data_IF_395812369662
#
_entry.id   IF_395812369662
#
_cell.length_a   1.000
_cell.length_b   1.000
_cell.length_c   1.000
_cell.angle_alpha   90.00
_cell.angle_beta   90.00
_cell.angle_gamma   90.00
#
_symmetry.space_group_name_H-M   'P 1'
#
loop_
_entity.id
_entity.type
_entity.pdbx_description
1 polymer ?
#
# COMPACT_ATOMS: atom_id res chain seq x y z
N UNK A 1 12.79 -27.35 -2.26
CA UNK A 1 11.72 -26.93 -2.20
C UNK A 1 11.26 -25.43 -2.72
N UNK A 2 10.31 -25.66 -3.90
CA UNK A 2 9.93 -24.60 -4.16
C UNK A 2 8.54 -23.56 -3.22
N UNK A 3 8.94 -22.16 -2.88
CA UNK A 3 7.85 -21.32 -3.03
C UNK A 3 7.44 -20.31 -3.41
N UNK A 4 5.82 -20.96 -3.55
CA UNK A 4 5.11 -19.91 -4.28
C UNK A 4 4.74 -18.60 -3.37
N UNK A 5 5.30 -17.93 -3.87
CA UNK A 5 4.93 -16.32 -2.73
C UNK A 5 4.00 -15.54 -3.43
N UNK A 6 3.16 -15.09 -2.58
CA UNK A 6 2.05 -14.23 -3.15
C UNK A 6 2.03 -12.84 -2.25
N UNK A 7 2.02 -11.57 -3.14
CA UNK A 7 1.59 -10.17 -2.16
C UNK A 7 -0.06 -10.28 -2.41
N UNK A 8 -0.85 -9.34 -1.52
CA UNK A 8 -2.10 -9.00 -1.76
C UNK A 8 -1.80 -6.67 -1.54
N UNK A 9 -2.23 -6.45 -2.35
CA UNK A 9 -2.16 -5.07 -2.34
C UNK A 9 -3.08 -4.31 -1.97
N UNK A 10 -3.65 -3.12 -1.79
CA UNK A 10 -4.88 -2.75 -1.43
C UNK A 10 -4.28 -0.96 -1.52
N UNK A 11 -5.34 -0.83 -2.29
CA UNK A 11 -5.71 0.85 -2.12
C UNK A 11 -7.00 0.61 -1.63
N UNK A 12 -7.42 1.70 -0.74
CA UNK A 12 -8.30 1.91 0.14
C UNK A 12 -8.73 2.94 0.74
N UNK A 13 -10.04 3.93 0.34
CA UNK A 13 -10.22 4.37 0.66
C UNK A 13 -10.33 5.09 2.49
N UNK A 14 -9.27 6.25 3.02
CA UNK A 14 -9.75 6.27 4.26
C UNK A 14 -10.89 6.68 5.21
N UNK A 15 -11.51 6.25 6.13
CA UNK A 15 -12.68 6.41 6.89
C UNK A 15 -12.61 6.81 8.27
N UNK A 16 -12.54 7.84 8.75
CA UNK A 16 -12.26 8.10 10.14
C UNK A 16 -13.03 7.18 10.78
N UNK A 17 -12.54 6.46 11.98
CA UNK A 17 -12.95 5.93 13.15
C UNK A 17 -13.47 4.14 12.80
N UNK A 18 -12.83 4.00 11.22
CA UNK A 18 -13.73 2.51 11.06
C UNK A 18 -12.25 2.30 9.94
N UNK A 19 -12.54 0.78 9.54
CA UNK A 19 -11.62 -0.19 8.97
C UNK A 19 -11.75 1.20 7.23
N UNK A 20 -10.83 1.41 6.63
CA UNK A 20 -10.57 1.64 4.87
C UNK A 20 -11.38 0.56 4.18
N UNK A 21 -12.08 1.28 3.46
CA UNK A 21 -12.73 1.02 2.15
C UNK A 21 -12.38 0.56 1.15
N UNK A 22 -11.89 -1.10 1.03
CA UNK A 22 -10.88 -0.94 -0.53
C UNK A 22 -11.50 -0.50 -1.79
N UNK A 23 -10.78 -0.13 -2.00
CA UNK A 23 -11.26 0.53 -4.14
C UNK A 23 -10.29 -0.70 -4.84
N UNK A 24 -9.63 -0.84 -4.72
CA UNK A 24 -8.51 -1.71 -5.30
C UNK A 24 -7.83 -2.67 -4.76
N UNK A 25 -8.03 -4.27 -5.15
CA UNK A 25 -6.84 -5.27 -4.71
C UNK A 25 -6.15 -5.18 -6.02
N UNK A 26 -5.03 -5.82 -5.78
CA UNK A 26 -4.00 -6.21 -6.86
C UNK A 26 -3.05 -7.48 -6.30
N UNK A 27 -2.99 -8.97 -6.97
CA UNK A 27 -1.84 -9.64 -6.31
C UNK A 27 -0.68 -9.79 -7.53
N UNK A 28 0.54 -9.65 -6.25
CA UNK A 28 1.87 -9.81 -7.11
C UNK A 28 2.75 -10.86 -6.86
N UNK A 29 3.14 -11.22 -7.86
CA UNK A 29 4.13 -12.38 -7.51
C UNK A 29 5.25 -11.85 -6.10
N UNK A 30 5.97 -12.29 -5.22
CA UNK A 30 5.91 -11.85 -4.15
C UNK A 30 7.65 -11.37 -4.51
N UNK A 31 8.21 -11.61 -5.18
CA UNK A 31 9.59 -10.98 -6.09
C UNK A 31 9.40 -9.16 -6.27
N UNK A 32 7.88 -9.02 -6.89
CA UNK A 32 7.66 -8.19 -7.44
C UNK A 32 7.68 -6.45 -6.81
N UNK A 33 8.69 -6.07 -7.24
CA UNK A 33 8.38 -4.49 -6.21
C UNK A 33 7.39 -3.78 -6.11
N UNK A 34 6.66 -3.31 -4.89
CA UNK A 34 5.35 -2.88 -4.55
C UNK A 34 5.35 -1.25 -5.68
N UNK A 35 6.26 -0.91 -5.07
CA UNK A 35 6.18 0.91 -6.49
C UNK A 35 5.99 0.48 -7.68
N UNK A 36 6.94 -0.86 -8.35
CA UNK A 36 6.75 -0.95 -9.56
C UNK A 36 5.25 -1.36 -9.95
N UNK A 37 4.46 -2.37 -9.37
CA UNK A 37 3.49 -2.81 -9.06
C UNK A 37 2.26 -1.71 -9.06
N UNK A 38 2.44 -0.81 -8.11
CA UNK A 38 1.70 0.36 -8.67
C UNK A 38 1.66 0.84 -9.70
N UNK A 39 3.00 1.31 -10.04
CA UNK A 39 2.98 2.31 -11.25
C UNK A 39 2.20 1.51 -12.62
N UNK A 40 2.69 0.29 -12.69
CA UNK A 40 2.10 -0.70 -13.84
C UNK A 40 0.42 -0.98 -13.70
N UNK A 41 0.01 -1.44 -12.59
CA UNK A 41 -1.29 -2.00 -12.35
C UNK A 41 -2.09 -1.20 -11.95
N UNK A 42 -2.00 0.10 -11.33
CA UNK A 42 -3.09 1.08 -10.92
C UNK A 42 -3.12 2.54 -11.29
N UNK A 43 -1.77 3.20 -11.28
CA UNK A 43 -1.97 4.80 -11.13
C UNK A 43 -2.75 5.13 -12.74
N UNK A 44 -2.41 4.19 -13.85
CA UNK A 44 -3.18 4.78 -15.26
C UNK A 44 -4.58 4.95 -14.88
N UNK A 45 -5.17 4.02 -13.88
CA UNK A 45 -6.55 4.17 -13.59
C UNK A 45 -7.20 4.82 -12.19
N UNK A 46 -5.96 5.93 -12.15
CA UNK A 46 -6.54 7.16 -11.40
C UNK A 46 -6.60 8.04 -11.47
N UNK A 47 -7.52 9.15 -10.79
CA UNK A 47 -7.69 10.34 -10.96
C UNK A 47 -8.22 11.46 -10.11
N UNK A 48 -7.25 12.60 -9.99
CA UNK A 48 -7.50 13.11 -9.18
C UNK A 48 -7.43 12.36 -7.24
N UNK A 49 -6.53 11.71 -6.77
CA UNK A 49 -6.48 11.07 -5.74
C UNK A 49 -4.84 11.50 -5.12
N UNK A 50 -5.52 11.67 -3.99
CA UNK A 50 -4.28 11.98 -2.73
C UNK A 50 -4.03 10.46 -2.20
N UNK A 51 -2.74 9.93 -2.52
CA UNK A 51 -2.29 8.86 -2.24
C UNK A 51 -1.48 8.88 -0.60
N UNK A 52 -1.56 8.21 0.15
CA UNK A 52 -0.62 7.72 1.18
C UNK A 52 -0.32 6.79 1.36
N UNK A 53 1.34 6.65 1.47
CA UNK A 53 1.99 5.34 0.70
C UNK A 53 3.42 5.61 1.66
N UNK A 54 3.48 4.18 2.05
CA UNK A 54 4.85 3.58 3.08
C UNK A 54 5.69 4.65 2.15
N UNK A 55 7.70 4.71 2.85
CA UNK A 55 8.57 5.35 2.05
C UNK A 55 9.00 5.09 1.00
N UNK A 56 8.88 3.58 0.61
CA UNK A 56 9.13 2.49 -0.54
C UNK A 56 8.73 3.40 -1.93
N UNK A 57 7.75 4.09 -1.80
CA UNK A 57 6.49 4.61 -2.80
C UNK A 57 7.14 5.73 -3.58
N UNK A 58 8.48 6.91 -2.58
CA UNK A 58 8.79 7.54 -2.91
C UNK A 58 9.89 7.74 -4.22
N UNK A 59 9.32 8.20 -5.45
CA UNK A 59 9.30 8.79 -6.58
C UNK A 59 9.23 9.77 -7.47
N UNK A 60 9.28 10.75 -6.42
CA UNK A 60 8.66 12.26 -7.03
C UNK A 60 8.71 12.74 -8.36
N UNK A 61 10.08 11.73 -9.33
CA UNK A 61 9.47 13.26 -10.72
C UNK A 61 8.70 11.99 -11.76
N UNK A 62 8.50 10.69 -10.99
CA UNK A 62 7.17 10.08 -11.75
C UNK A 62 6.03 10.50 -10.95
N UNK A 63 6.08 10.64 -9.62
CA UNK A 63 4.43 11.33 -9.07
C UNK A 63 4.74 12.54 -9.83
N UNK A 64 5.52 13.60 -9.95
CA UNK A 64 5.21 14.81 -10.13
C UNK A 64 4.64 15.17 -11.42
N UNK A 65 5.01 14.08 -12.39
CA UNK A 65 4.09 13.93 -13.86
C UNK A 65 2.96 13.48 -14.03
N UNK A 66 2.99 12.53 -13.17
CA UNK A 66 1.06 11.68 -11.97
C UNK A 66 0.26 13.15 -11.72
N UNK A 67 1.19 13.85 -11.33
CA UNK A 67 -0.12 15.39 -10.50
C UNK A 67 -0.28 16.46 -11.73
N UNK A 68 0.53 16.35 -12.79
CA UNK A 68 0.17 17.07 -13.67
C UNK A 68 -0.80 16.68 -15.03
N UNK A 69 -0.94 15.52 -15.09
CA UNK A 69 -1.33 14.98 -16.02
C UNK A 69 -2.62 14.10 -15.71
N UNK A 70 -2.87 13.80 -14.23
CA UNK A 70 -3.86 13.17 -14.01
C UNK A 70 -4.32 13.74 -12.53
N UNK A 71 -3.78 14.77 -12.43
CA UNK A 71 -4.06 14.76 -10.99
C UNK A 71 -3.70 14.14 -9.40
N UNK A 72 -3.05 13.24 -9.51
CA UNK A 72 -2.21 12.10 -8.39
C UNK A 72 -1.72 12.18 -7.93
N UNK A 73 -1.25 12.79 -6.47
CA UNK A 73 -0.23 13.00 -5.55
C UNK A 73 -0.27 12.32 -4.52
N UNK A 74 1.07 11.50 -4.78
CA UNK A 74 1.89 11.02 -3.99
C UNK A 74 2.13 11.26 -2.43
N UNK A 75 1.67 11.08 -1.27
CA UNK A 75 2.37 11.72 -0.49
C UNK A 75 2.99 10.47 0.80
N UNK A 76 4.38 10.42 0.64
CA UNK A 76 4.93 9.51 1.30
C UNK A 76 6.13 9.92 2.21
N UNK A 77 6.21 9.50 3.39
CA UNK A 77 7.17 10.26 4.49
C UNK A 77 8.29 10.26 3.73
N UNK A 78 8.95 11.57 4.61
CA UNK A 78 10.29 12.10 3.99
C UNK A 78 11.87 11.11 4.27
N UNK A 79 11.84 10.85 3.26
CA UNK A 79 13.17 10.31 3.07
C UNK A 79 14.67 11.12 3.26
N UNK A 80 15.56 10.29 4.38
CA UNK A 80 16.89 10.92 4.50
C UNK A 80 17.61 11.53 3.28
N UNK A 81 18.13 12.78 2.66
CA UNK A 81 18.97 13.09 2.14
C UNK A 81 20.27 12.60 1.84
N UNK A 82 20.45 12.05 1.34
CA UNK A 82 21.99 11.33 2.02
C UNK A 82 23.49 11.93 1.21
N UNK A 83 24.04 13.41 1.96
CA UNK A 83 25.02 13.87 2.03
C UNK A 83 24.17 15.25 2.13
N UNK A 84 23.46 15.58 2.47
CA UNK A 84 22.95 16.49 2.95
C UNK A 84 23.33 17.32 4.26
N UNK A 85 23.95 18.68 4.08
CA UNK A 85 24.52 19.59 5.32
C UNK A 85 23.17 19.22 6.67
N UNK A 86 24.20 19.10 7.72
CA UNK A 86 23.91 18.83 8.99
C UNK A 86 23.25 19.72 9.29
N UNK A 87 23.38 20.94 9.30
CA UNK A 87 22.21 22.32 9.22
C UNK A 87 21.40 22.56 8.70
N UNK A 88 20.69 22.18 7.49
CA UNK A 88 19.58 21.71 6.48
C UNK A 88 19.09 20.54 7.30
N UNK A 89 19.74 19.92 7.69
CA UNK A 89 18.91 18.56 8.06
C UNK A 89 18.36 19.03 9.63
N UNK A 90 19.01 19.61 10.12
CA UNK A 90 18.35 20.32 11.76
C UNK A 90 17.59 21.29 11.71
N UNK A 91 17.58 22.37 10.78
CA UNK A 91 16.82 23.19 10.41
C UNK A 91 15.28 22.73 9.82
N UNK A 92 15.31 21.77 8.90
CA UNK A 92 14.05 21.33 8.39
C UNK A 92 13.63 19.53 9.01
N UNK A 93 14.25 19.73 10.44
CA UNK A 93 13.79 18.17 10.97
C UNK A 93 12.34 18.32 11.58
N UNK A 94 12.06 19.91 12.20
CA UNK A 94 10.76 19.48 13.16
C UNK A 94 9.59 19.69 11.79
N UNK A 95 9.72 19.82 10.58
CA UNK A 95 8.87 20.03 9.45
C UNK A 95 8.72 18.80 9.05
N UNK A 96 9.80 18.30 9.06
CA UNK A 96 9.88 16.87 8.30
C UNK A 96 9.20 15.93 9.03
N UNK A 97 9.60 15.84 10.15
CA UNK A 97 9.22 14.87 11.22
C UNK A 97 7.55 15.12 11.23
N UNK A 98 6.80 16.18 11.48
CA UNK A 98 5.82 16.26 11.62
C UNK A 98 4.98 16.29 10.78
N UNK A 99 5.53 16.22 9.19
CA UNK A 99 4.94 15.92 8.02
C UNK A 99 4.41 14.27 7.76
N UNK A 100 5.81 13.41 8.00
CA UNK A 100 6.48 12.35 8.37
C UNK A 100 5.41 11.78 9.23
N UNK A 101 5.21 11.93 9.96
CA UNK A 101 4.17 11.71 11.25
C UNK A 101 2.73 11.61 10.66
N UNK A 102 2.34 12.83 10.18
CA UNK A 102 1.06 13.00 9.58
C UNK A 102 0.91 12.04 8.56
N UNK A 103 1.59 11.87 7.76
CA UNK A 103 1.23 10.84 6.45
C UNK A 103 0.99 9.02 7.13
N UNK A 104 2.01 8.91 8.21
CA UNK A 104 1.86 7.93 8.87
C UNK A 104 1.17 7.33 9.96
N UNK A 105 0.19 8.60 9.80
CA UNK A 105 -0.98 8.42 10.48
C UNK A 105 -2.10 7.98 9.97
N UNK A 106 -2.02 8.73 8.59
CA UNK A 106 -2.86 8.60 7.89
C UNK A 106 -3.04 6.96 7.54
N UNK A 107 -1.61 6.91 7.08
CA UNK A 107 -2.04 5.52 6.20
C UNK A 107 -2.23 4.46 7.33
N UNK A 108 -1.60 4.77 8.83
CA UNK A 108 -1.75 3.54 9.63
C UNK A 108 -3.56 2.69 9.67
N UNK A 109 -4.69 3.11 9.27
CA UNK A 109 -5.83 2.02 8.88
C UNK A 109 -5.45 1.21 8.38
N UNK A 110 -4.54 0.75 7.04
CA UNK A 110 -4.66 0.00 5.78
C UNK A 110 -3.99 -1.68 6.60
N UNK A 111 -2.75 -0.82 7.90
CA UNK A 111 -2.53 -2.05 8.24
C UNK A 111 -3.49 -2.96 9.33
N UNK A 112 -4.29 -2.12 10.16
CA UNK A 112 -5.78 -2.49 10.36
C UNK A 112 -6.39 -3.45 9.69
N UNK A 113 -6.53 -2.85 8.22
CA UNK A 113 -7.40 -3.46 7.03
C UNK A 113 -6.35 -4.84 7.23
N UNK A 114 -5.34 -5.35 6.83
CA UNK A 114 -4.91 -6.45 6.25
C UNK A 114 -4.79 -8.01 7.79
N UNK A 115 -4.73 -6.95 8.83
CA UNK A 115 -4.99 -7.86 9.54
C UNK A 115 -6.56 -8.10 10.45
N UNK A 116 -7.41 -7.54 10.09
CA UNK A 116 -8.67 -7.99 10.09
C UNK A 116 -9.03 -8.63 9.19
N UNK A 117 -8.17 -9.06 7.38
CA UNK A 117 -8.45 -9.61 6.62
C UNK A 117 -7.90 -11.27 6.92
N UNK A 118 -6.62 -10.99 7.56
CA UNK A 118 -6.19 -12.21 8.36
C UNK A 118 -6.98 -12.88 9.05
N UNK A 119 -7.74 -12.05 10.42
CA UNK A 119 -8.27 -12.65 11.55
C UNK A 119 -9.78 -13.19 10.74
N UNK A 120 -10.38 -12.76 10.19
CA UNK A 120 -11.82 -13.02 9.87
C UNK A 120 -11.80 -14.67 8.92
N UNK A 121 -10.28 -14.47 8.32
CA UNK A 121 -10.18 -15.63 6.93
C UNK A 121 -9.51 -16.48 7.30
N UNK A 122 -8.53 -16.54 7.91
CA UNK A 122 -6.73 -16.85 7.98
C UNK A 122 -6.55 -17.13 6.49
N UNK A 123 -6.38 -15.87 5.74
CA UNK A 123 -5.52 -16.16 4.87
C UNK A 123 -4.15 -15.93 4.77
N UNK A 124 -3.54 -16.13 5.48
CA UNK A 124 -2.14 -16.77 5.56
C UNK A 124 -1.68 -17.85 5.83
N UNK A 125 -2.69 -18.47 5.83
CA UNK A 125 -2.65 -20.07 5.93
C UNK A 125 -2.43 -20.57 4.59
N UNK A 126 -2.30 -19.40 3.34
CA UNK A 126 -1.73 -19.80 2.13
C UNK A 126 0.02 -20.36 2.12
N UNK A 127 0.50 -19.91 3.32
CA UNK A 127 1.65 -20.77 3.67
C UNK A 127 2.21 -22.06 3.40
N UNK A 128 1.02 -22.73 3.56
CA UNK A 128 0.73 -23.80 3.04
C UNK A 128 0.45 -24.81 2.19
N UNK A 129 -0.04 -24.01 1.07
CA UNK A 129 0.26 -24.43 -0.36
C UNK A 129 1.14 -25.05 -1.09
N UNK A 130 1.16 -25.60 -2.66
CA UNK A 130 1.88 -25.72 -2.92
C UNK A 130 2.17 -26.00 -4.59
N UNK A 131 1.18 -25.26 -4.89
CA UNK A 131 0.50 -24.78 -6.35
C UNK A 131 0.22 -23.63 -6.55
N UNK A 132 0.68 -23.04 -7.51
CA UNK A 132 0.24 -21.89 -7.79
C UNK A 132 -1.41 -21.20 -7.89
N UNK A 133 -1.76 -22.36 -9.00
CA UNK A 133 -3.75 -22.85 -8.67
C UNK A 133 -3.93 -22.45 -7.77
N UNK A 134 -3.57 -23.64 -6.90
CA UNK A 134 -4.37 -23.80 -5.65
C UNK A 134 -4.14 -22.42 -4.40
N UNK A 135 -3.21 -21.63 -4.84
CA UNK A 135 -2.58 -20.20 -3.75
C UNK A 135 -3.49 -19.18 -4.47
N UNK A 136 -3.62 -19.13 -5.82
CA UNK A 136 -5.02 -18.10 -6.19
C UNK A 136 -6.64 -18.67 -5.80
N UNK A 137 -6.60 -19.49 -5.79
CA UNK A 137 -8.23 -19.76 -5.40
C UNK A 137 -7.95 -19.96 -4.00
N UNK A 138 -7.27 -20.34 -3.24
CA UNK A 138 -7.17 -19.71 -1.55
C UNK A 138 -7.37 -18.42 -1.65
N UNK A 139 -6.25 -17.94 -2.46
CA UNK A 139 -6.42 -16.47 -1.98
C UNK A 139 -8.04 -15.68 -2.31
N UNK A 140 -8.31 -15.58 -3.55
CA UNK A 140 -9.70 -15.19 -4.29
C UNK A 140 -10.89 -15.35 -3.40
N UNK A 141 -11.07 -17.36 -2.86
CA UNK A 141 -12.01 -17.30 -1.78
C UNK A 141 -11.89 -16.84 -0.77
N UNK A 142 -10.70 -16.37 0.18
CA UNK A 142 -10.62 -15.95 1.12
C UNK A 142 -11.07 -14.36 1.46
N UNK A 143 -10.45 -13.80 -0.02
CA UNK A 143 -10.40 -12.40 0.01
C UNK A 143 -12.44 -12.22 -0.66
N UNK A 144 -13.26 -13.32 -1.05
CA UNK A 144 -14.46 -13.01 -1.52
C UNK A 144 -15.29 -13.02 0.14
N UNK A 145 -14.91 -14.08 1.02
CA UNK A 145 -15.06 -14.25 2.27
C UNK A 145 -14.83 -12.72 3.43
N UNK A 146 -13.84 -12.74 3.48
CA UNK A 146 -13.66 -10.82 3.66
C UNK A 146 -14.43 -9.90 3.75
N UNK A 147 -14.65 -9.85 2.03
CA UNK A 147 -16.20 -8.72 1.46
C UNK A 147 -17.20 -9.02 1.87
N UNK A 148 -18.07 -10.34 1.86
CA UNK A 148 -19.25 -10.69 2.47
C UNK A 148 -19.03 -10.08 4.01
N UNK A 149 -18.08 -10.20 5.05
CA UNK A 149 -17.77 -9.78 6.66
C UNK A 149 -18.06 -7.98 6.34
N UNK A 150 -17.42 -7.52 5.15
CA UNK A 150 -17.55 -6.09 5.25
C UNK A 150 -18.33 -5.33 5.01
N UNK A 151 -19.36 -5.87 3.84
CA UNK A 151 -20.83 -5.39 3.27
C UNK A 151 -21.48 -6.05 4.49
N UNK A 152 -21.83 -6.92 5.16
CA UNK A 152 -23.14 -7.63 5.72
C UNK A 152 -22.14 -7.63 7.50
#
# INVERSE_FOLDING_TARGET
>A
MYYFGLKLHALAFRRKGTLPFPEMLMLSSADQNDLTVLKTEVVDSLTGRNIFADKIYSDFPYWTEKQKNQGVCMLTPVKAIKGEEPVITQREKAARDLFSTAVSKIRQPIESLFNWINEKTNIQRAIKIRSTPGLLIHTMGKIAIAFIYLIF
#
